data_IF_288209230577
#
_entry.id   IF_288209230577
#
_cell.length_a   1.000
_cell.length_b   1.000
_cell.length_c   1.000
_cell.angle_alpha   90.00
_cell.angle_beta   90.00
_cell.angle_gamma   90.00
#
_symmetry.space_group_name_H-M   'P 1'
#
loop_
_entity.id
_entity.type
_entity.pdbx_description
1 polymer ?
#
# COMPACT_ATOMS: atom_id res chain seq x y z
N UNK A 1 -11.95 -25.19 21.80
CA UNK A 1 -12.54 -24.11 21.74
C UNK A 1 -12.50 -22.72 22.31
N UNK A 2 -11.87 -22.09 21.65
CA UNK A 2 -11.51 -20.62 22.37
C UNK A 2 -12.16 -19.54 21.54
N UNK A 3 -13.24 -18.60 21.39
CA UNK A 3 -13.35 -18.18 20.54
C UNK A 3 -12.21 -16.83 20.17
N UNK A 4 -11.31 -16.45 19.33
CA UNK A 4 -11.13 -15.12 18.83
C UNK A 4 -12.07 -14.19 18.23
N UNK A 5 -12.73 -13.45 19.40
CA UNK A 5 -13.22 -12.07 18.85
C UNK A 5 -12.62 -11.53 18.94
N UNK A 6 -11.76 -10.76 17.97
CA UNK A 6 -10.89 -10.03 17.50
C UNK A 6 -11.65 -9.24 16.86
N UNK A 7 -12.03 -7.76 18.40
CA UNK A 7 -12.73 -6.62 17.50
C UNK A 7 -11.99 -5.74 16.61
N UNK A 8 -11.02 -6.07 15.90
CA UNK A 8 -10.76 -4.91 14.91
C UNK A 8 -11.67 -3.55 14.45
N UNK A 9 -12.43 -2.84 15.15
CA UNK A 9 -12.66 -2.05 15.33
C UNK A 9 -12.02 -0.20 15.00
N UNK A 10 -11.74 -0.31 13.50
CA UNK A 10 -11.10 0.93 13.55
C UNK A 10 -11.77 1.75 13.87
N UNK A 11 -11.28 2.63 14.42
CA UNK A 11 -12.19 4.24 15.22
C UNK A 11 -12.31 4.77 13.77
N UNK A 12 -13.38 4.50 13.15
CA UNK A 12 -13.44 5.55 11.90
C UNK A 12 -14.33 6.83 12.50
N UNK A 13 -13.52 7.94 12.52
CA UNK A 13 -14.43 9.16 12.19
C UNK A 13 -16.22 8.66 11.80
N UNK A 14 -16.96 9.57 12.34
CA UNK A 14 -18.08 9.72 11.78
C UNK A 14 -18.28 9.84 10.78
N UNK A 15 -17.39 10.56 9.48
CA UNK A 15 -17.29 10.34 8.34
C UNK A 15 -16.82 9.55 7.23
N UNK A 16 -16.16 8.59 7.58
CA UNK A 16 -15.47 7.58 7.05
C UNK A 16 -13.97 8.45 6.68
N UNK A 17 -13.91 9.23 6.94
CA UNK A 17 -12.27 9.76 6.24
C UNK A 17 -11.40 9.42 7.49
N UNK A 18 -9.93 9.29 7.37
CA UNK A 18 -8.64 9.15 8.02
C UNK A 18 -8.39 10.55 8.25
N UNK A 19 -7.95 10.61 9.76
CA UNK A 19 -7.75 12.02 10.42
C UNK A 19 -6.31 12.35 9.51
N UNK A 20 -6.38 13.22 8.55
CA UNK A 20 -5.44 13.60 7.86
C UNK A 20 -4.52 14.75 9.00
N UNK A 21 -3.67 14.64 8.65
CA UNK A 21 -2.30 14.68 9.37
C UNK A 21 -2.19 16.54 9.11
N UNK A 22 -2.53 17.38 10.44
CA UNK A 22 -2.60 18.88 10.16
C UNK A 22 -1.75 18.82 9.39
N UNK A 23 -1.72 19.89 8.40
CA UNK A 23 -0.13 20.66 8.18
C UNK A 23 0.55 21.52 9.34
N UNK A 24 1.08 21.49 10.28
CA UNK A 24 1.58 22.02 11.31
C UNK A 24 2.79 22.26 10.81
N UNK A 25 3.42 23.48 10.55
CA UNK A 25 4.40 24.51 10.19
C UNK A 25 5.63 23.15 10.31
N UNK A 26 6.59 22.75 9.75
CA UNK A 26 8.14 21.78 9.83
C UNK A 26 9.00 22.69 9.20
N UNK A 27 10.64 22.39 9.80
CA UNK A 27 11.75 22.77 9.02
C UNK A 27 11.60 22.15 8.17
N UNK A 28 12.38 22.25 6.43
CA UNK A 28 12.88 21.58 5.84
C UNK A 28 14.03 20.95 6.05
N UNK A 29 14.44 20.06 5.57
CA UNK A 29 15.47 19.22 5.66
C UNK A 29 16.77 20.01 5.42
N UNK A 30 16.74 21.20 4.13
CA UNK A 30 17.65 22.07 4.15
C UNK A 30 18.00 23.54 4.72
N UNK A 31 16.96 23.25 5.49
CA UNK A 31 17.17 24.99 6.35
C UNK A 31 17.98 23.78 7.56
N UNK A 32 17.76 22.45 8.20
CA UNK A 32 18.23 22.22 9.17
C UNK A 32 19.88 22.26 8.80
N UNK A 33 20.06 21.38 7.37
CA UNK A 33 21.27 21.22 7.35
C UNK A 33 22.18 22.32 7.02
N UNK A 34 21.92 23.55 5.85
CA UNK A 34 22.04 24.62 6.53
C UNK A 34 22.68 25.44 7.06
N UNK A 35 21.80 25.26 7.88
CA UNK A 35 21.48 26.02 9.61
C UNK A 35 23.01 25.25 10.20
N UNK A 36 23.12 23.92 10.52
CA UNK A 36 23.77 23.05 10.51
C UNK A 36 25.29 23.41 9.98
N UNK A 37 25.55 23.67 8.67
CA UNK A 37 26.67 23.89 7.98
C UNK A 37 27.21 25.21 8.60
N UNK A 38 26.20 25.99 7.85
CA UNK A 38 26.61 27.67 8.64
C UNK A 38 27.49 27.52 9.75
N UNK A 39 26.40 27.00 10.77
CA UNK A 39 27.26 27.18 12.48
C UNK A 39 28.64 26.74 12.55
N UNK A 40 29.03 25.09 11.57
CA UNK A 40 29.99 24.55 11.84
C UNK A 40 31.03 25.45 11.09
N UNK A 41 30.75 25.76 10.00
CA UNK A 41 31.77 26.55 8.64
C UNK A 41 31.97 28.14 9.90
N UNK A 42 30.74 28.59 10.30
CA UNK A 42 31.03 30.53 11.28
C UNK A 42 31.88 30.11 12.25
N UNK A 43 31.66 28.92 13.16
CA UNK A 43 32.26 28.76 14.77
C UNK A 43 33.46 28.95 14.73
N UNK A 44 34.34 28.38 13.67
CA UNK A 44 35.99 28.74 13.73
C UNK A 44 35.90 30.65 13.38
N UNK A 45 35.37 30.67 12.27
CA UNK A 45 35.87 32.38 12.13
C UNK A 45 35.39 33.23 13.48
N UNK A 46 34.31 33.25 13.78
CA UNK A 46 33.64 33.59 15.19
C UNK A 46 34.68 33.73 16.27
N UNK A 47 35.61 31.78 16.70
CA UNK A 47 36.28 31.83 17.44
C UNK A 47 37.77 32.35 17.39
N UNK A 48 38.32 32.77 16.26
CA UNK A 48 39.29 33.75 15.83
C UNK A 48 38.78 35.08 15.96
N UNK A 49 37.79 35.63 15.89
CA UNK A 49 37.70 36.80 16.13
C UNK A 49 37.56 36.94 17.65
N UNK A 50 36.98 36.38 18.39
CA UNK A 50 37.06 36.30 19.98
C UNK A 50 38.34 36.43 20.42
N UNK A 51 39.19 35.97 19.61
CA UNK A 51 40.50 35.68 20.36
C UNK A 51 41.31 37.10 19.77
N UNK A 52 41.16 37.14 18.57
CA UNK A 52 41.99 38.91 17.81
C UNK A 52 41.44 40.06 19.03
N UNK A 53 39.90 39.84 19.04
CA UNK A 53 39.23 40.87 20.19
C UNK A 53 39.75 40.80 21.50
N UNK A 54 40.35 39.69 22.36
CA UNK A 54 40.57 39.35 23.59
C UNK A 54 42.39 39.34 24.17
N UNK A 55 43.09 39.69 22.51
CA UNK A 55 44.28 39.35 22.57
C UNK A 55 44.83 40.82 23.24
N UNK A 56 44.46 41.79 23.91
CA UNK A 56 44.50 42.93 24.56
C UNK A 56 44.13 42.80 26.39
N UNK A 57 43.44 41.83 26.87
CA UNK A 57 42.68 42.03 27.86
C UNK A 57 43.46 40.57 28.54
N UNK A 58 43.75 39.73 28.09
CA UNK A 58 43.67 38.05 29.06
C UNK A 58 44.97 37.63 28.66
N UNK A 59 45.02 36.59 29.54
CA UNK A 59 46.95 36.13 29.27
C UNK A 59 46.01 34.70 28.44
N UNK A 60 47.00 34.10 27.15
CA UNK A 60 46.80 33.59 26.24
C UNK A 60 45.95 31.94 26.45
N UNK A 61 46.13 31.82 27.25
CA UNK A 61 45.60 30.21 27.87
C UNK A 61 44.40 30.11 28.55
N UNK A 62 43.71 30.95 29.04
CA UNK A 62 42.04 30.91 29.03
C UNK A 62 41.04 31.51 28.25
N UNK A 63 41.84 32.26 27.26
CA UNK A 63 41.03 32.60 25.84
C UNK A 63 41.32 31.24 24.92
N UNK A 64 42.31 30.52 24.67
CA UNK A 64 41.82 29.04 24.40
C UNK A 64 40.87 28.09 24.52
N UNK A 65 41.10 28.19 25.98
CA UNK A 65 39.89 26.94 26.99
C UNK A 65 38.57 27.92 26.25
N UNK A 66 38.58 29.00 26.42
CA UNK A 66 37.22 29.06 26.28
C UNK A 66 36.66 29.28 24.78
N UNK A 67 37.44 29.63 24.02
CA UNK A 67 37.05 29.01 22.35
C UNK A 67 37.08 27.63 22.07
N UNK A 68 37.84 27.00 22.62
CA UNK A 68 37.36 25.50 22.64
C UNK A 68 36.55 24.80 22.99
N UNK A 69 36.03 25.51 24.48
CA UNK A 69 34.50 25.40 25.20
C UNK A 69 33.63 25.64 24.39
N UNK A 70 33.72 26.70 23.53
CA UNK A 70 32.63 27.47 22.99
C UNK A 70 32.04 26.62 21.80
N UNK A 71 33.36 25.54 20.93
CA UNK A 71 33.63 24.95 19.29
C UNK A 71 32.77 23.41 19.72
N UNK A 72 33.33 22.79 20.58
CA UNK A 72 33.00 21.74 21.61
C UNK A 72 31.68 21.59 21.80
N UNK A 73 30.66 22.76 22.25
CA UNK A 73 29.50 23.08 23.15
C UNK A 73 28.49 22.87 21.78
N UNK A 74 29.04 24.31 20.72
CA UNK A 74 28.05 24.21 19.22
C UNK A 74 28.32 23.08 18.35
N UNK A 75 29.31 22.05 18.43
CA UNK A 75 29.43 21.14 17.88
C UNK A 75 28.40 20.06 18.59
N UNK A 76 28.76 19.93 19.92
CA UNK A 76 27.54 18.90 21.01
C UNK A 76 26.41 18.83 20.27
N UNK A 77 25.76 20.80 20.53
CA UNK A 77 24.15 21.05 19.82
C UNK A 77 23.85 20.49 18.51
N UNK A 78 24.67 20.83 17.65
CA UNK A 78 24.55 20.10 16.85
C UNK A 78 24.26 18.81 16.40
N UNK A 79 25.42 18.30 16.79
CA UNK A 79 24.89 16.54 16.44
C UNK A 79 23.90 16.13 17.43
N UNK A 80 23.25 16.53 18.23
CA UNK A 80 22.31 16.25 19.41
C UNK A 80 21.25 16.58 18.27
N UNK A 81 20.77 17.72 18.01
CA UNK A 81 19.86 18.38 17.17
C UNK A 81 20.04 17.47 15.70
N UNK A 82 20.65 16.90 15.25
CA UNK A 82 20.89 16.02 13.40
C UNK A 82 20.42 14.88 14.18
N UNK A 83 20.87 13.84 15.31
CA UNK A 83 20.33 12.97 15.51
C UNK A 83 18.85 12.89 16.05
N UNK A 84 18.34 13.95 17.01
CA UNK A 84 17.10 14.12 17.33
C UNK A 84 16.42 14.82 15.94
N UNK A 85 16.55 14.85 14.78
CA UNK A 85 15.36 15.58 13.41
C UNK A 85 15.73 14.75 12.70
N UNK A 86 17.12 13.69 12.17
CA UNK A 86 16.54 12.95 11.44
C UNK A 86 17.45 11.57 11.20
N UNK A 87 18.19 10.95 12.37
CA UNK A 87 18.17 9.55 12.79
C UNK A 87 17.21 8.95 13.46
N UNK A 88 16.45 10.03 14.30
CA UNK A 88 15.53 8.95 15.74
C UNK A 88 14.34 8.78 14.68
N UNK A 89 13.59 9.93 13.63
CA UNK A 89 12.33 9.32 12.98
C UNK A 89 12.77 8.49 11.79
N UNK A 90 13.75 8.68 11.28
CA UNK A 90 14.53 7.18 10.51
C UNK A 90 14.11 5.90 10.75
N UNK A 91 14.69 5.82 12.47
CA UNK A 91 14.90 4.57 12.68
C UNK A 91 13.34 3.54 13.22
N UNK A 92 12.89 4.60 13.37
CA UNK A 92 11.30 4.81 14.02
C UNK A 92 10.66 4.38 12.54
N UNK A 93 10.88 5.21 11.25
CA UNK A 93 9.73 4.52 10.12
C UNK A 93 10.01 2.79 9.50
N UNK A 94 11.82 2.99 9.87
CA UNK A 94 12.38 1.31 9.61
C UNK A 94 11.93 0.54 10.71
N UNK A 95 11.72 0.89 12.10
CA UNK A 95 10.92 -0.12 13.15
C UNK A 95 9.25 -0.25 12.31
N UNK A 96 8.44 0.39 12.24
CA UNK A 96 6.98 0.33 11.69
C UNK A 96 6.89 0.01 10.55
N UNK A 97 8.23 -0.14 9.28
CA UNK A 97 7.67 -0.40 8.41
C UNK A 97 7.96 -2.76 8.01
N UNK A 98 9.33 -2.77 9.51
CA UNK A 98 9.42 -4.09 9.68
C UNK A 98 8.40 -4.61 10.27
N UNK A 99 7.83 -3.84 11.55
CA UNK A 99 6.14 -4.50 12.24
C UNK A 99 4.83 -4.80 11.09
N UNK A 100 5.12 -4.23 10.48
CA UNK A 100 4.34 -3.85 9.05
C UNK A 100 4.41 -5.49 8.55
N UNK A 101 5.49 -5.48 7.61
CA UNK A 101 6.14 -6.67 6.91
C UNK A 101 6.03 -7.99 7.76
N UNK A 102 5.79 -8.25 9.13
CA UNK A 102 5.62 -8.91 10.41
C UNK A 102 4.38 -9.19 10.17
N UNK A 103 3.52 -7.99 9.38
CA UNK A 103 1.64 -8.51 9.84
C UNK A 103 1.10 -7.83 11.00
N UNK A 104 1.77 -7.29 12.12
CA UNK A 104 1.69 -6.63 12.85
C UNK A 104 0.34 -4.99 12.47
N UNK A 105 -0.58 -4.88 11.90
CA UNK A 105 -1.01 -4.10 11.42
C UNK A 105 -1.01 -3.03 12.09
N UNK A 106 -1.54 -3.15 13.14
CA UNK A 106 -2.45 -2.34 14.69
C UNK A 106 -1.41 -1.45 14.82
N UNK A 107 -0.01 -1.70 14.95
CA UNK A 107 1.22 -0.77 15.52
C UNK A 107 1.04 0.74 14.94
N UNK A 108 0.62 0.65 13.27
CA UNK A 108 1.05 1.29 12.81
C UNK A 108 0.39 3.14 12.96
N UNK A 109 0.59 4.38 13.78
CA UNK A 109 0.32 4.85 14.71
C UNK A 109 0.32 6.58 13.31
N UNK A 110 -1.00 7.33 13.22
CA UNK A 110 -0.36 8.12 11.84
C UNK A 110 -0.22 9.31 12.62
N UNK A 111 0.26 9.03 13.84
CA UNK A 111 0.71 10.35 14.38
C UNK A 111 2.25 10.62 14.78
N UNK A 112 3.22 9.68 14.16
CA UNK A 112 4.39 9.48 14.30
C UNK A 112 4.98 11.08 13.67
N UNK A 113 5.89 11.44 14.64
CA UNK A 113 6.08 13.01 14.30
C UNK A 113 7.22 13.20 13.68
N UNK A 114 7.14 12.86 12.21
CA UNK A 114 9.02 12.61 11.51
C UNK A 114 9.39 13.97 11.50
N UNK A 115 10.76 14.69 12.09
CA UNK A 115 11.16 15.49 12.65
C UNK A 115 11.40 16.40 11.39
N UNK A 116 11.17 16.43 9.93
CA UNK A 116 11.41 17.38 8.98
C UNK A 116 10.40 17.05 7.50
N UNK A 117 9.60 18.04 7.18
CA UNK A 117 8.91 18.16 6.01
C UNK A 117 8.81 16.67 5.34
N UNK A 118 10.37 16.56 4.37
CA UNK A 118 10.52 15.26 3.45
C UNK A 118 10.81 14.32 4.07
N UNK A 119 10.59 13.45 5.34
CA UNK A 119 10.62 12.66 6.28
C UNK A 119 9.64 12.41 6.82
N UNK A 120 8.38 13.28 6.62
CA UNK A 120 7.18 13.29 7.04
C UNK A 120 6.65 12.68 5.59
N UNK A 121 6.60 13.21 4.48
CA UNK A 121 6.45 13.05 3.02
C UNK A 121 6.33 11.08 2.76
N UNK A 122 7.97 11.18 2.94
CA UNK A 122 8.53 10.09 2.87
C UNK A 122 7.98 8.75 3.50
N UNK A 123 7.73 8.89 4.84
CA UNK A 123 5.98 8.24 5.88
C UNK A 123 5.53 8.06 5.47
N UNK A 124 4.41 9.16 5.32
CA UNK A 124 3.36 9.24 4.42
C UNK A 124 3.28 7.72 3.18
N UNK A 125 4.02 8.10 2.43
CA UNK A 125 4.28 7.43 0.60
C UNK A 125 4.96 5.84 1.26
N UNK A 126 5.24 5.60 2.35
CA UNK A 126 5.53 3.98 2.97
C UNK A 126 3.88 3.46 3.62
N UNK A 127 3.65 4.90 4.08
CA UNK A 127 1.88 4.18 5.00
C UNK A 127 1.01 3.62 3.97
N UNK A 128 1.03 4.38 2.41
CA UNK A 128 0.53 4.14 1.41
C UNK A 128 0.46 3.44 0.91
N UNK A 129 1.66 2.99 0.84
CA UNK A 129 2.12 1.86 0.53
C UNK A 129 1.74 0.47 1.20
N UNK A 130 1.74 0.56 2.30
CA UNK A 130 1.58 -0.74 3.00
C UNK A 130 0.26 -0.79 3.49
N UNK A 131 -0.53 0.12 3.43
CA UNK A 131 -2.34 0.32 2.99
C UNK A 131 -2.67 -0.40 2.30
N UNK A 132 -1.93 -0.01 0.80
CA UNK A 132 -2.62 -0.53 -0.50
C UNK A 132 -1.95 -2.00 -0.56
N UNK A 133 -0.98 -2.64 0.27
CA UNK A 133 -0.68 -4.24 -0.15
C UNK A 133 -1.41 -4.91 1.05
N UNK A 134 -1.75 -4.21 2.22
CA UNK A 134 -2.83 -4.60 3.11
C UNK A 134 -4.09 -5.22 2.83
N UNK A 135 -4.58 -4.24 1.92
CA UNK A 135 -6.00 -4.45 1.13
C UNK A 135 -6.00 -5.18 0.29
N UNK A 136 -5.07 -5.17 -0.65
CA UNK A 136 -4.88 -6.55 -1.87
C UNK A 136 -5.05 -7.66 -1.18
N UNK A 137 -3.99 -7.86 0.07
CA UNK A 137 -4.02 -9.07 0.98
C UNK A 137 -5.33 -9.44 1.84
N UNK A 138 -5.76 -8.97 1.92
CA UNK A 138 -6.85 -8.97 2.73
C UNK A 138 -8.05 -9.44 1.65
N UNK A 139 -8.04 -8.90 0.56
CA UNK A 139 -9.31 -9.15 -0.42
C UNK A 139 -8.73 -10.52 -0.96
N UNK A 140 -7.76 -10.63 -1.27
CA UNK A 140 -7.19 -12.32 -1.92
C UNK A 140 -7.73 -13.34 -0.60
N UNK A 141 -7.38 -12.96 0.55
CA UNK A 141 -7.94 -14.38 1.59
C UNK A 141 -9.56 -14.05 1.79
N UNK A 142 -9.80 -12.92 1.83
CA UNK A 142 -11.44 -12.92 2.16
C UNK A 142 -12.33 -13.69 0.85
N UNK A 143 -11.30 -13.66 -0.43
CA UNK A 143 -12.06 -13.89 -1.59
C UNK A 143 -11.88 -15.86 -1.62
N UNK A 144 -10.73 -16.25 -1.52
CA UNK A 144 -9.92 -17.42 -1.24
C UNK A 144 -11.14 -18.19 -0.14
N UNK A 145 -11.43 -17.70 1.01
CA UNK A 145 -12.29 -18.44 1.84
C UNK A 145 -13.24 -18.23 1.70
N UNK A 146 -13.91 -17.41 1.01
CA UNK A 146 -15.32 -17.69 0.55
C UNK A 146 -15.60 -18.56 -0.91
N UNK A 147 -14.63 -18.62 -1.85
CA UNK A 147 -14.38 -19.41 -2.77
C UNK A 147 -14.27 -21.17 -2.21
N UNK A 148 -13.50 -21.48 -1.27
CA UNK A 148 -13.28 -22.24 -0.44
C UNK A 148 -14.63 -22.99 0.20
N UNK A 149 -15.35 -22.26 0.69
CA UNK A 149 -16.80 -22.50 1.53
C UNK A 149 -17.88 -22.73 0.48
N UNK A 150 -17.70 -21.98 -0.77
CA UNK A 150 -18.37 -22.53 -1.61
C UNK A 150 -18.43 -23.86 -2.77
N UNK A 151 -17.30 -23.58 -3.07
CA UNK A 151 -16.52 -25.32 -3.38
C UNK A 151 -17.13 -26.39 -2.48
N UNK A 152 -17.19 -26.42 -1.43
CA UNK A 152 -17.16 -27.44 -0.02
C UNK A 152 -18.75 -27.94 -0.98
N UNK A 153 -19.69 -26.91 -0.65
CA UNK A 153 -21.28 -27.80 -1.02
C UNK A 153 -21.37 -28.61 -2.33
N UNK A 154 -20.75 -28.24 -3.84
CA UNK A 154 -20.77 -28.78 -4.50
C UNK A 154 -20.04 -30.17 -4.56
N UNK A 155 -18.66 -30.26 -3.84
CA UNK A 155 -17.88 -31.12 -4.09
C UNK A 155 -18.74 -32.04 -2.91
N UNK A 156 -19.23 -32.00 -1.66
CA UNK A 156 -19.99 -33.01 -1.11
C UNK A 156 -20.76 -33.75 -1.62
N UNK A 157 -21.88 -32.69 -2.49
CA UNK A 157 -22.88 -33.60 -3.45
C UNK A 157 -22.51 -33.98 -4.74
N UNK A 158 -21.41 -33.66 -5.12
CA UNK A 158 -21.04 -34.55 -6.28
C UNK A 158 -20.34 -36.08 -5.50
N UNK A 159 -19.42 -36.16 -4.40
CA UNK A 159 -19.26 -37.12 -4.00
C UNK A 159 -20.21 -38.23 -3.38
N UNK A 160 -21.24 -37.85 -2.47
CA UNK A 160 -22.15 -38.15 -2.21
C UNK A 160 -23.40 -38.93 -3.67
N UNK A 161 -22.96 -38.12 -4.57
CA UNK A 161 -24.16 -38.75 -5.59
C UNK A 161 -23.27 -39.93 -6.78
N UNK A 162 -21.52 -39.51 -6.74
CA UNK A 162 -20.69 -40.67 -6.81
C UNK A 162 -20.61 -41.83 -6.46
N UNK A 163 -20.96 -41.87 -4.73
CA UNK A 163 -21.39 -43.01 -3.86
C UNK A 163 -21.77 -43.85 -4.08
N UNK A 164 -23.23 -43.38 -4.56
CA UNK A 164 -24.50 -43.31 -4.53
C UNK A 164 -24.76 -44.58 -5.74
N UNK A 165 -24.07 -43.79 -6.89
CA UNK A 165 -23.52 -44.66 -8.57
C UNK A 165 -23.16 -45.97 -8.25
N UNK A 166 -22.30 -46.10 -7.40
CA UNK A 166 -21.70 -47.38 -7.02
C UNK A 166 -22.62 -48.41 -6.92
N UNK A 167 -23.67 -48.58 -6.31
CA UNK A 167 -25.21 -49.39 -5.87
C UNK A 167 -25.54 -49.63 -7.30
N UNK A 168 -25.41 -51.47 -7.91
CA UNK A 168 -25.87 -51.94 -9.05
C UNK A 168 -27.40 -52.06 -8.81
N UNK A 169 -28.05 -52.01 -7.91
CA UNK A 169 -29.54 -52.14 -7.93
C UNK A 169 -30.43 -50.44 -7.96
N UNK A 170 -29.79 -49.64 -8.49
CA UNK A 170 -30.35 -48.09 -9.07
C UNK A 170 -31.36 -48.45 -10.43
N UNK A 171 -32.46 -47.93 -9.96
CA UNK A 171 -33.66 -47.58 -11.09
C UNK A 171 -32.74 -46.47 -12.49
N UNK A 172 -33.22 -46.63 -13.84
CA UNK A 172 -32.11 -46.42 -14.81
C UNK A 172 -32.69 -44.42 -14.59
N UNK A 173 -33.90 -44.34 -14.16
CA UNK A 173 -34.34 -43.22 -13.50
C UNK A 173 -33.40 -42.31 -12.57
N UNK A 174 -33.46 -43.06 -11.65
CA UNK A 174 -32.19 -42.80 -10.36
C UNK A 174 -30.74 -42.61 -10.41
N UNK A 175 -30.38 -43.25 -11.59
CA UNK A 175 -28.91 -43.34 -11.78
C UNK A 175 -28.72 -41.95 -13.23
N UNK A 176 -29.78 -41.33 -13.67
CA UNK A 176 -29.59 -40.57 -14.49
C UNK A 176 -30.01 -39.25 -13.81
N UNK A 177 -30.83 -38.89 -12.50
CA UNK A 177 -31.17 -37.66 -11.51
C UNK A 177 -29.45 -37.83 -10.94
N UNK A 178 -28.25 -38.75 -10.53
CA UNK A 178 -27.62 -38.76 -9.64
C UNK A 178 -26.19 -38.62 -11.06
N UNK A 179 -26.50 -38.68 -12.07
CA UNK A 179 -25.52 -38.11 -12.91
C UNK A 179 -25.79 -36.74 -13.34
N UNK A 180 -26.84 -36.07 -13.21
CA UNK A 180 -27.48 -34.85 -13.48
C UNK A 180 -26.56 -34.18 -12.32
N UNK A 181 -26.70 -34.17 -10.96
CA UNK A 181 -26.32 -33.59 -9.89
C UNK A 181 -24.86 -33.77 -10.17
N UNK A 182 -24.01 -35.19 -10.49
CA UNK A 182 -22.61 -35.07 -10.92
C UNK A 182 -22.49 -33.74 -11.57
N UNK A 183 -22.86 -33.55 -12.66
CA UNK A 183 -23.15 -32.41 -13.92
C UNK A 183 -22.81 -31.16 -13.28
N UNK A 184 -24.23 -31.30 -12.58
CA UNK A 184 -24.44 -29.76 -11.96
C UNK A 184 -23.04 -29.19 -11.07
N UNK A 185 -23.15 -30.29 -10.15
CA UNK A 185 -21.96 -29.86 -9.12
C UNK A 185 -20.41 -29.66 -9.69
N UNK A 186 -20.04 -30.23 -10.56
CA UNK A 186 -19.20 -30.15 -11.68
C UNK A 186 -18.63 -29.15 -12.26
N UNK A 187 -20.01 -28.73 -12.98
CA UNK A 187 -20.35 -27.02 -13.58
C UNK A 187 -20.48 -25.84 -12.61
N UNK A 188 -21.09 -25.85 -11.16
CA UNK A 188 -20.79 -24.99 -10.20
C UNK A 188 -19.12 -24.83 -9.89
N UNK A 189 -18.63 -26.08 -9.98
CA UNK A 189 -17.46 -25.64 -9.33
C UNK A 189 -16.24 -25.04 -10.71
N UNK A 190 -16.58 -25.38 -11.87
CA UNK A 190 -16.02 -24.66 -13.20
C UNK A 190 -16.52 -23.23 -12.94
N UNK A 191 -17.51 -22.23 -12.90
CA UNK A 191 -17.83 -21.31 -12.56
C UNK A 191 -17.07 -20.51 -11.58
N UNK A 192 -17.14 -21.60 -10.32
CA UNK A 192 -16.24 -20.37 -9.13
C UNK A 192 -14.52 -20.62 -9.47
N UNK A 193 -14.25 -21.44 -10.44
CA UNK A 193 -12.76 -21.08 -10.56
C UNK A 193 -12.40 -20.30 -11.74
N UNK A 194 -13.33 -20.23 -12.94
CA UNK A 194 -13.01 -19.04 -13.67
C UNK A 194 -13.60 -17.88 -13.19
N UNK A 195 -14.71 -17.80 -11.87
CA UNK A 195 -14.25 -16.54 -11.28
C UNK A 195 -13.06 -16.27 -10.36
N UNK A 196 -12.30 -17.04 -10.14
CA UNK A 196 -10.86 -17.15 -9.46
C UNK A 196 -10.22 -16.37 -10.20
N UNK A 197 -10.16 -17.23 -11.61
CA UNK A 197 -9.15 -16.53 -12.80
C UNK A 197 -9.66 -15.20 -13.28
N UNK A 198 -10.85 -15.21 -13.54
CA UNK A 198 -11.25 -13.25 -13.68
C UNK A 198 -10.58 -12.08 -12.55
N UNK A 199 -10.87 -12.42 -11.25
CA UNK A 199 -10.42 -12.20 -10.17
C UNK A 199 -8.91 -11.60 -10.12
N UNK A 200 -8.13 -12.70 -10.65
CA UNK A 200 -6.48 -12.45 -10.65
C UNK A 200 -5.99 -12.11 -11.71
N UNK A 201 -6.59 -12.34 -12.80
CA UNK A 201 -6.08 -11.00 -14.16
C UNK A 201 -6.55 -9.71 -13.70
N UNK A 202 -8.14 -9.77 -12.73
CA UNK A 202 -8.21 -8.28 -12.74
C UNK A 202 -6.91 -7.39 -11.94
N UNK A 203 -6.11 -8.26 -11.00
CA UNK A 203 -5.43 -7.66 -10.11
C UNK A 203 -3.92 -7.34 -10.48
N UNK A 204 -3.87 -8.08 -11.78
CA UNK A 204 -2.88 -7.68 -12.49
C UNK A 204 -2.69 -6.05 -13.10
N UNK A 205 -1.24 -5.28 -12.54
CA UNK A 205 -1.86 -4.18 -12.80
C UNK A 205 -1.60 -3.78 -14.25
N UNK A 206 -2.56 -3.24 -14.55
CA UNK A 206 -3.36 -2.75 -15.97
C UNK A 206 -2.27 -1.62 -16.58
N UNK A 207 -0.63 -1.92 -17.48
CA UNK A 207 0.09 -1.20 -17.59
C UNK A 207 0.09 0.61 -17.61
N UNK A 208 0.42 1.21 -17.02
CA UNK A 208 0.56 2.68 -17.38
C UNK A 208 0.27 2.93 -19.18
N UNK A 209 -0.62 3.05 -19.29
CA UNK A 209 -1.04 3.79 -20.54
C UNK A 209 -2.12 4.29 -20.68
N UNK A 210 -2.28 5.16 -22.09
CA UNK A 210 -3.47 6.23 -22.64
C UNK A 210 -3.88 5.34 -23.60
N UNK A 211 -5.02 4.93 -23.97
CA UNK A 211 -6.07 4.22 -24.88
C UNK A 211 -6.76 5.62 -26.04
N UNK A 212 -6.88 5.21 -26.67
CA UNK A 212 -8.38 5.98 -27.70
C UNK A 212 -9.68 4.92 -27.96
N UNK A 213 -10.54 5.77 -27.65
CA UNK A 213 -11.84 4.73 -27.50
C UNK A 213 -12.00 3.41 -28.92
N UNK A 214 -11.98 4.61 -29.95
CA UNK A 214 -11.45 4.37 -31.63
C UNK A 214 -10.81 3.01 -31.41
N UNK A 215 -9.36 2.82 -31.23
CA UNK A 215 -8.49 1.84 -31.61
C UNK A 215 -9.17 0.65 -30.53
N UNK A 216 -9.79 0.16 -29.83
CA UNK A 216 -10.25 -0.77 -29.20
C UNK A 216 -11.82 -0.87 -29.57
N UNK A 217 -12.71 -0.44 -29.65
CA UNK A 217 -13.99 -0.16 -30.66
C UNK A 217 -13.69 -0.58 -32.03
N UNK A 218 -12.56 -0.83 -32.79
CA UNK A 218 -11.98 -1.45 -34.33
C UNK A 218 -11.88 -2.93 -33.50
N UNK A 219 -11.22 -3.19 -32.73
CA UNK A 219 -10.89 -4.88 -32.27
C UNK A 219 -12.24 -5.32 -31.54
N UNK A 220 -13.37 -4.45 -30.50
CA UNK A 220 -14.64 -5.21 -30.23
C UNK A 220 -15.81 -5.34 -31.23
N UNK A 221 -15.83 -4.62 -32.58
CA UNK A 221 -16.60 -4.69 -33.69
C UNK A 221 -16.09 -6.45 -34.18
N UNK A 222 -14.82 -6.77 -34.28
CA UNK A 222 -14.67 -7.67 -34.82
C UNK A 222 -14.83 -8.82 -34.11
N UNK A 223 -15.22 -8.95 -32.90
CA UNK A 223 -15.45 -10.11 -32.00
C UNK A 223 -16.92 -10.09 -31.37
N UNK A 224 -17.72 -8.74 -31.66
CA UNK A 224 -19.35 -8.79 -31.99
C UNK A 224 -19.87 -8.28 -33.16
N UNK A 225 -20.00 -8.78 -34.15
CA UNK A 225 -20.70 -8.33 -35.75
C UNK A 225 -22.48 -7.61 -35.54
N UNK A 226 -22.71 -8.25 -34.44
CA UNK A 226 -24.59 -8.11 -33.91
C UNK A 226 -24.69 -6.70 -33.34
N UNK A 227 -23.32 -5.80 -32.68
CA UNK A 227 -23.20 -4.61 -31.72
C UNK A 227 -23.30 -3.89 -32.62
N UNK A 228 -24.09 -2.60 -32.62
CA UNK A 228 -24.61 -0.90 -33.38
C UNK A 228 -23.90 -0.68 -32.37
N UNK A 229 -22.28 0.40 -32.12
CA UNK A 229 -21.95 1.04 -31.32
C UNK A 229 -22.21 2.33 -32.46
N UNK A 230 -22.13 3.28 -31.45
CA UNK A 230 -22.38 4.53 -31.61
C UNK A 230 -20.84 5.14 -31.00
N UNK A 231 -20.31 6.25 -31.53
CA UNK A 231 -19.32 6.91 -30.96
C UNK A 231 -19.64 8.42 -30.65
N UNK A 232 -19.33 8.93 -29.66
CA UNK A 232 -19.37 10.78 -29.45
C UNK A 232 -17.77 10.68 -28.92
N UNK A 233 -16.85 11.43 -29.60
CA UNK A 233 -15.49 12.24 -28.93
C UNK A 233 -14.23 10.82 -28.58
N UNK A 234 -14.45 10.14 -29.72
CA UNK A 234 -13.83 8.57 -29.70
C UNK A 234 -12.03 8.78 -29.67
N UNK A 235 -11.39 10.29 -30.01
CA UNK A 235 -10.29 10.82 -29.98
C UNK A 235 -9.60 10.85 -28.27
N UNK A 236 -10.61 10.88 -27.44
CA UNK A 236 -10.66 11.27 -26.00
C UNK A 236 -9.95 10.29 -25.88
N UNK A 237 -8.33 10.80 -24.99
CA UNK A 237 -7.26 9.44 -24.49
C UNK A 237 -7.69 9.58 -22.95
N UNK A 238 -7.64 8.21 -23.14
CA UNK A 238 -8.79 7.76 -21.71
C UNK A 238 -7.14 7.06 -20.83
N UNK A 239 -7.14 7.49 -19.39
CA UNK A 239 -5.85 7.10 -18.41
C UNK A 239 -6.14 5.50 -18.85
N UNK A 240 -6.74 4.88 -19.46
CA UNK A 240 -6.45 3.22 -19.11
C UNK A 240 -6.32 2.59 -20.38
N UNK A 241 -4.94 1.59 -20.31
CA UNK A 241 -4.68 0.88 -21.45
C UNK A 241 -5.91 0.08 -21.96
N UNK A 242 -5.60 0.12 -23.29
CA UNK A 242 -6.49 -0.55 -24.44
C UNK A 242 -6.85 -2.09 -24.28
N UNK A 243 -5.85 -2.71 -23.15
CA UNK A 243 -6.69 -3.72 -22.79
C UNK A 243 -7.48 -4.26 -21.87
N UNK A 244 -7.22 -2.56 -20.90
CA UNK A 244 -7.99 -2.47 -19.71
C UNK A 244 -9.61 -2.18 -20.11
N UNK A 245 -9.48 -1.30 -20.95
CA UNK A 245 -10.82 -0.86 -21.61
C UNK A 245 -11.24 -1.59 -22.59
N UNK A 246 -10.87 -2.85 -22.78
CA UNK A 246 -11.28 -3.77 -23.35
C UNK A 246 -12.09 -4.96 -22.60
N UNK A 247 -11.18 -5.44 -21.49
CA UNK A 247 -12.41 -6.28 -20.54
C UNK A 247 -13.50 -5.13 -19.96
N UNK A 248 -13.07 -4.11 -19.22
CA UNK A 248 -14.44 -3.55 -19.12
C UNK A 248 -15.50 -3.35 -20.05
N UNK A 249 -15.02 -2.86 -20.88
CA UNK A 249 -16.28 -2.83 -22.64
C UNK A 249 -17.24 -4.98 -22.19
N UNK A 250 -16.10 -5.55 -22.25
CA UNK A 250 -16.56 -7.28 -22.19
C UNK A 250 -17.59 -7.53 -21.13
N UNK A 251 -17.12 -6.67 -20.20
CA UNK A 251 -17.77 -7.37 -18.80
C UNK A 251 -19.24 -6.19 -18.78
N UNK A 252 -19.31 -5.27 -19.73
CA UNK A 252 -20.84 -4.36 -19.99
C UNK A 252 -21.52 -5.17 -20.80
N UNK A 253 -20.75 -6.06 -21.78
CA UNK A 253 -21.74 -6.42 -22.96
C UNK A 253 -22.49 -7.82 -22.61
N UNK A 254 -21.58 -8.65 -21.51
CA UNK A 254 -22.07 -9.59 -21.05
C UNK A 254 -21.21 -10.87 -21.27
#
# INVERSE_FOLDING_TARGET
MRGCGGNGAWHRGADGSMPRIRRKWRPSLALVIGGTLAAVLLAPMAGLLVVKFLWGYMRYRYAALLVGAGVLLVTAVLGWLLWRLIVRPVQRLSAESRAFAAGEVDRFSPQSRYGTRELQELGQSVLDMAESLHNRQETVRSYTSHVTHELKSPLTALIGAAELLEDNGLAPDQRLQLLGTVRQSAGRMQDLLEGLRQMAKAREPLGQGASRLDQVLTRLAGEYPALKVQVTGGDIALPIPPEGLAVILRQMLG
#
